data_IF_646503492248
#
_entry.id   IF_646503492248
#
_cell.length_a   1.000
_cell.length_b   1.000
_cell.length_c   1.000
_cell.angle_alpha   90.00
_cell.angle_beta   90.00
_cell.angle_gamma   90.00
#
_symmetry.space_group_name_H-M   'P 1'
#
loop_
_entity.id
_entity.type
_entity.pdbx_description
1 polymer ?
#
# COMPACT_ATOMS: atom_id res chain seq x y z
N UNK A 1 15.56 -12.31 -11.02
CA UNK A 1 14.33 -12.65 -11.62
C UNK A 1 12.98 -11.89 -11.11
N UNK A 2 11.99 -11.60 -12.07
CA UNK A 2 11.23 -11.27 -11.53
C UNK A 2 9.98 -12.52 -11.32
N UNK A 3 9.04 -11.88 -11.35
CA UNK A 3 7.11 -12.59 -11.74
C UNK A 3 6.79 -12.25 -12.86
N UNK A 4 7.48 -12.52 -13.75
CA UNK A 4 6.99 -12.30 -15.02
C UNK A 4 6.48 -13.53 -15.73
N UNK A 5 6.03 -14.03 -14.65
CA UNK A 5 4.77 -14.94 -15.46
C UNK A 5 3.59 -14.19 -14.04
N UNK A 6 2.64 -13.63 -14.67
CA UNK A 6 1.75 -13.17 -13.44
C UNK A 6 0.85 -14.45 -12.76
N UNK A 7 0.58 -15.69 -13.81
CA UNK A 7 0.64 -16.47 -13.26
C UNK A 7 0.90 -17.53 -12.26
N UNK A 8 2.27 -17.28 -12.13
CA UNK A 8 3.01 -17.93 -10.60
C UNK A 8 2.76 -16.78 -9.31
N UNK A 9 2.02 -15.72 -9.45
CA UNK A 9 1.76 -15.25 -7.91
C UNK A 9 1.20 -15.56 -7.88
N UNK A 10 1.54 -15.83 -6.19
CA UNK A 10 0.56 -16.80 -5.18
C UNK A 10 -0.68 -15.83 -5.19
N UNK A 11 -1.83 -16.34 -5.21
CA UNK A 11 -3.44 -15.31 -5.00
C UNK A 11 -3.22 -14.88 -3.62
N UNK A 12 -2.50 -15.18 -2.63
CA UNK A 12 -2.62 -14.33 -1.23
C UNK A 12 -1.92 -12.96 -1.74
N UNK A 13 -0.49 -13.17 -2.10
CA UNK A 13 -0.05 -11.91 -2.70
C UNK A 13 -0.34 -11.02 -3.79
N UNK A 14 -1.18 -11.65 -4.41
CA UNK A 14 -1.88 -10.71 -5.80
C UNK A 14 -2.75 -10.11 -4.81
N UNK A 15 -3.49 -10.59 -3.96
CA UNK A 15 -4.56 -9.62 -3.29
C UNK A 15 -4.25 -8.46 -2.64
N UNK A 16 -2.90 -9.08 -2.12
CA UNK A 16 -2.23 -7.58 -1.34
C UNK A 16 -1.24 -6.40 -2.28
N UNK A 17 -0.82 -6.96 -3.50
CA UNK A 17 -0.67 -6.28 -4.61
C UNK A 17 -1.81 -5.18 -5.24
N UNK A 18 -3.06 -6.20 -5.38
CA UNK A 18 -4.35 -5.37 -6.20
C UNK A 18 -4.65 -4.32 -5.16
N UNK A 19 -4.64 -4.72 -3.40
CA UNK A 19 -5.35 -3.88 -2.47
C UNK A 19 -4.19 -2.22 -2.90
N UNK A 20 -3.15 -2.70 -3.15
CA UNK A 20 -2.20 -1.24 -3.13
C UNK A 20 -2.63 -0.50 -4.50
N UNK A 21 -2.92 -1.68 -5.64
CA UNK A 21 -2.86 -0.64 -6.86
C UNK A 21 -4.30 0.03 -6.97
N UNK A 22 -5.33 -0.34 -6.36
CA UNK A 22 -6.23 0.12 -6.11
C UNK A 22 -6.61 1.44 -5.18
N UNK A 23 -5.58 1.22 -3.75
CA UNK A 23 -5.43 2.35 -3.41
C UNK A 23 -4.82 3.45 -4.22
N UNK A 24 -3.93 3.19 -5.11
CA UNK A 24 -3.02 3.84 -6.01
C UNK A 24 -3.92 5.30 -7.15
N UNK A 25 -5.03 3.79 -7.45
CA UNK A 25 -6.02 4.36 -8.60
C UNK A 25 -6.96 5.84 -7.56
N UNK A 26 -7.56 5.13 -6.87
CA UNK A 26 -7.95 6.37 -5.87
C UNK A 26 -7.17 7.44 -5.47
N UNK A 27 -6.05 7.32 -5.12
CA UNK A 27 -5.28 8.48 -4.61
C UNK A 27 -5.08 9.31 -5.89
N UNK A 28 -5.06 8.58 -7.18
CA UNK A 28 -4.84 9.42 -8.65
C UNK A 28 -6.05 10.08 -8.66
N UNK A 29 -7.24 9.52 -8.47
CA UNK A 29 -8.52 10.37 -9.04
C UNK A 29 -8.29 11.66 -7.64
N UNK A 30 -8.43 11.68 -6.27
CA UNK A 30 -8.77 11.94 -5.28
C UNK A 30 -7.63 13.12 -5.39
N UNK A 31 -6.20 12.84 -5.88
CA UNK A 31 -5.14 13.49 -5.86
C UNK A 31 -5.61 14.71 -6.86
N UNK A 32 -6.39 14.60 -8.06
CA UNK A 32 -6.05 15.47 -9.32
C UNK A 32 -7.14 16.36 -9.44
N UNK A 33 -8.49 15.83 -8.28
CA UNK A 33 -9.59 16.53 -8.24
C UNK A 33 -9.27 17.71 -7.06
N UNK A 34 -8.54 17.14 -6.15
CA UNK A 34 -7.82 18.38 -5.26
C UNK A 34 -7.26 19.26 -5.59
N UNK A 35 -6.31 19.42 -6.61
CA UNK A 35 -5.76 20.25 -7.43
C UNK A 35 -6.21 21.46 -8.30
N UNK A 36 -7.07 20.82 -8.69
CA UNK A 36 -8.33 21.60 -9.10
C UNK A 36 -8.68 23.21 -8.23
N UNK A 37 -8.88 22.73 -6.67
CA UNK A 37 -8.95 23.53 -5.62
C UNK A 37 -7.77 24.53 -5.48
N UNK A 38 -7.22 25.47 -5.74
CA UNK A 38 -6.43 26.50 -5.12
C UNK A 38 -6.16 25.61 -3.59
N UNK A 39 -6.89 26.23 -2.49
CA UNK A 39 -6.88 26.19 -1.06
C UNK A 39 -6.84 24.36 -1.04
N UNK A 40 -6.75 23.59 -1.62
CA UNK A 40 -6.29 21.62 -1.77
C UNK A 40 -5.48 21.41 -2.34
N UNK A 41 -4.58 22.21 -3.20
CA UNK A 41 -3.61 21.70 -3.60
C UNK A 41 -2.37 20.79 -2.61
N UNK A 42 -2.38 21.56 -1.07
CA UNK A 42 -1.54 20.38 -0.71
C UNK A 42 -1.93 19.43 -0.08
N UNK A 43 -3.27 19.05 -0.26
CA UNK A 43 -3.67 17.49 0.12
C UNK A 43 -3.41 17.09 -0.85
N UNK A 44 -3.88 17.38 -2.23
CA UNK A 44 -3.77 16.79 -3.72
C UNK A 44 -2.36 16.50 -3.86
N UNK A 45 -1.49 16.98 -3.60
CA UNK A 45 -0.23 16.38 -3.52
C UNK A 45 0.01 15.63 -3.04
N UNK A 46 -0.02 15.61 -1.82
CA UNK A 46 -0.09 14.20 -1.03
C UNK A 46 -0.83 13.07 -1.53
N UNK A 47 -1.99 13.04 -1.67
CA UNK A 47 -2.60 11.79 -2.40
C UNK A 47 -2.17 11.15 -3.70
N UNK A 48 -1.19 12.25 -4.64
CA UNK A 48 -0.76 11.94 -5.84
C UNK A 48 0.63 11.76 -5.28
N UNK A 49 1.17 11.86 -4.14
CA UNK A 49 2.54 11.06 -3.79
C UNK A 49 2.24 9.81 -3.23
N UNK A 50 1.42 9.37 -2.79
CA UNK A 50 0.59 8.01 -2.02
C UNK A 50 0.23 7.24 -3.53
N UNK A 51 0.13 7.56 -4.70
CA UNK A 51 -0.45 7.21 -5.65
C UNK A 51 0.90 6.49 -5.97
N UNK A 52 2.15 7.56 -5.97
CA UNK A 52 3.14 6.83 -6.71
C UNK A 52 4.30 5.85 -5.92
N UNK A 53 3.64 5.60 -4.50
CA UNK A 53 4.17 5.08 -3.74
C UNK A 53 3.82 3.71 -3.85
N UNK A 54 2.69 3.98 -3.81
CA UNK A 54 1.90 2.36 -3.83
C UNK A 54 1.86 2.04 -5.13
N UNK A 55 1.76 2.34 -6.12
CA UNK A 55 1.85 1.92 -7.77
C UNK A 55 3.56 1.27 -8.06
N UNK A 56 5.00 2.35 -7.57
CA UNK A 56 6.16 2.09 -7.44
C UNK A 56 6.36 0.38 -6.45
N UNK A 57 5.87 0.37 -5.43
CA UNK A 57 5.82 -0.42 -4.13
C UNK A 57 5.19 -1.57 -5.24
N UNK A 58 3.99 -1.24 -6.20
CA UNK A 58 3.26 -2.66 -6.79
C UNK A 58 4.52 -2.84 -7.75
N UNK A 59 5.40 -2.30 -8.30
CA UNK A 59 6.24 -3.08 -9.37
C UNK A 59 7.54 -3.40 -8.79
N UNK A 60 7.95 -2.71 -7.62
CA UNK A 60 9.12 -2.85 -7.21
C UNK A 60 8.89 -4.78 -6.27
N UNK A 61 7.60 -4.93 -5.47
CA UNK A 61 7.06 -6.34 -5.21
C UNK A 61 7.90 -7.27 -6.78
N UNK A 62 6.92 -6.99 -7.63
CA UNK A 62 6.96 -8.23 -8.79
C UNK A 62 8.43 -7.75 -9.14
N UNK A 63 9.07 -7.09 -9.22
CA UNK A 63 10.86 -6.77 -9.74
C UNK A 63 11.40 -8.00 -8.97
N UNK A 64 11.01 -8.03 -7.58
CA UNK A 64 11.84 -9.10 -6.45
C UNK A 64 12.63 -8.10 -5.76
N UNK A 65 12.45 -6.92 -5.32
CA UNK A 65 13.82 -5.69 -5.21
C UNK A 65 13.49 -5.99 -3.88
N UNK A 66 14.69 -6.23 -2.96
CA UNK A 66 14.75 -6.63 -1.39
C UNK A 66 13.82 -5.30 -0.66
N UNK A 67 14.86 -4.15 -1.47
CA UNK A 67 14.44 -2.90 -0.56
C UNK A 67 13.47 -2.33 -0.39
N UNK A 68 12.60 -3.34 -1.61
CA UNK A 68 10.55 -2.79 -1.68
C UNK A 68 10.47 -3.94 -0.54
N UNK A 69 11.05 -4.66 -0.65
CA UNK A 69 10.41 -6.14 0.20
C UNK A 69 10.64 -5.04 1.35
N UNK A 70 11.50 -4.35 1.87
CA UNK A 70 11.55 -3.82 3.40
C UNK A 70 10.39 -2.69 3.83
N UNK A 71 10.31 -1.75 2.44
CA UNK A 71 9.56 -0.86 2.55
C UNK A 71 7.91 -1.43 2.59
N UNK A 72 7.78 -2.46 2.31
CA UNK A 72 6.57 -2.96 2.26
C UNK A 72 5.87 -3.13 3.85
N UNK A 73 7.43 -3.78 4.37
CA UNK A 73 7.12 -3.96 6.16
C UNK A 73 6.84 -2.82 6.76
N UNK A 74 7.43 -2.29 6.42
CA UNK A 74 7.66 -0.53 6.97
C UNK A 74 6.33 0.21 6.75
N UNK A 75 5.41 0.23 5.32
CA UNK A 75 4.29 0.63 5.47
C UNK A 75 3.42 -0.19 6.30
N UNK A 76 3.35 -1.53 6.22
CA UNK A 76 2.02 -2.48 6.90
C UNK A 76 2.34 -1.88 8.12
N UNK A 77 3.28 -1.70 8.88
CA UNK A 77 3.23 -0.99 10.37
C UNK A 77 2.84 -0.02 10.02
N UNK A 78 3.55 0.38 9.23
CA UNK A 78 2.55 2.06 9.82
C UNK A 78 1.37 2.45 8.93
N UNK A 79 0.45 1.31 8.63
CA UNK A 79 -0.66 1.35 8.54
C UNK A 79 -1.45 0.73 9.91
N UNK A 80 -0.71 -0.02 10.92
CA UNK A 80 -1.28 -0.30 11.78
C UNK A 80 -1.19 0.91 13.14
N UNK A 81 0.03 1.89 12.92
CA UNK A 81 0.64 3.11 13.88
C UNK A 81 -0.83 4.00 13.46
N UNK A 82 -0.93 4.10 12.04
CA UNK A 82 -2.05 4.95 11.71
C UNK A 82 -3.57 4.53 12.30
N UNK A 83 -3.60 3.53 12.27
CA UNK A 83 -4.90 3.04 12.74
C UNK A 83 -5.28 3.00 14.54
N UNK A 84 -4.07 3.08 14.96
CA UNK A 84 -3.95 3.24 16.66
C UNK A 84 -4.06 4.39 17.22
N UNK A 85 -3.45 5.45 16.55
CA UNK A 85 -3.06 7.06 16.40
C UNK A 85 -4.50 7.65 16.14
N UNK A 86 -4.99 7.04 14.94
CA UNK A 86 -6.28 8.14 14.48
C UNK A 86 -7.65 7.47 15.14
N UNK A 87 -7.59 6.34 16.05
CA UNK A 87 -8.89 5.54 16.84
C UNK A 87 -8.16 6.36 18.29
N UNK A 88 -7.27 6.40 18.97
CA UNK A 88 -6.94 6.97 20.01
C UNK A 88 -6.63 9.15 19.87
N UNK A 89 -6.82 9.61 18.57
CA UNK A 89 -6.70 10.87 18.65
C UNK A 89 -7.52 11.28 18.05
N UNK A 90 -7.86 10.69 17.03
CA UNK A 90 -8.48 11.50 15.95
C UNK A 90 -9.82 10.80 15.60
N UNK A 91 -10.61 9.91 16.70
CA UNK A 91 -12.09 9.33 16.98
C UNK A 91 -12.20 8.67 15.06
N UNK A 92 -11.29 8.15 14.46
CA UNK A 92 -11.61 7.50 12.96
C UNK A 92 -12.81 6.56 13.44
N UNK A 93 -13.71 6.78 12.20
CA UNK A 93 -14.68 5.70 12.44
C UNK A 93 -14.02 4.38 12.99
N UNK A 94 -14.80 3.54 13.23
CA UNK A 94 -14.81 1.99 13.37
C UNK A 94 -14.08 1.28 11.94
N UNK A 95 -14.84 1.76 10.95
CA UNK A 95 -14.75 1.42 9.68
C UNK A 95 -13.58 1.71 9.10
N UNK A 96 -13.12 3.07 9.24
CA UNK A 96 -11.95 3.25 8.64
C UNK A 96 -10.64 2.34 9.55
N UNK A 97 -10.33 2.60 10.67
CA UNK A 97 -10.16 1.75 11.34
C UNK A 97 -9.16 0.39 11.25
N UNK A 98 -10.29 -0.28 11.02
CA UNK A 98 -10.85 -1.88 10.64
C UNK A 98 -9.88 -1.93 9.29
N UNK A 99 -10.74 -0.72 8.11
CA UNK A 99 -9.66 -1.03 6.97
C UNK A 99 -8.56 -0.93 6.88
N UNK A 100 -7.88 -0.10 7.88
CA UNK A 100 -6.13 -0.10 8.21
C UNK A 100 -5.69 -0.87 9.17
N UNK A 101 -6.19 -1.18 9.74
CA UNK A 101 -5.72 -2.92 10.75
C UNK A 101 -5.79 -4.11 9.81
N UNK A 102 -6.80 -4.00 8.77
CA UNK A 102 -6.69 -5.16 8.03
C UNK A 102 -5.46 -4.64 7.18
N UNK A 103 -5.70 -3.54 6.42
CA UNK A 103 -4.35 -3.21 5.80
C UNK A 103 -2.92 -4.24 5.75
N UNK A 104 -2.81 -3.01 7.02
CA UNK A 104 -1.07 -3.41 8.18
C UNK A 104 -1.14 -5.37 8.23
N UNK A 105 -1.84 -5.26 8.81
CA UNK A 105 -2.19 -7.27 9.36
C UNK A 105 -1.76 -8.06 7.63
N UNK A 106 -3.01 -8.01 6.80
CA UNK A 106 -2.82 -8.76 5.81
C UNK A 106 -1.59 -8.67 4.99
N UNK A 107 -1.07 -7.45 5.12
CA UNK A 107 0.75 -6.82 4.33
C UNK A 107 1.49 -7.90 4.67
N UNK A 108 1.76 -7.78 6.91
CA UNK A 108 2.36 -8.41 7.37
C UNK A 108 2.35 -9.69 6.90
N UNK A 109 1.53 -10.41 6.99
CA UNK A 109 1.19 -11.84 6.59
C UNK A 109 1.63 -12.65 5.32
N UNK A 110 0.94 -11.37 3.98
CA UNK A 110 1.68 -12.10 3.09
C UNK A 110 3.01 -11.81 2.95
N UNK A 111 3.54 -10.65 3.06
CA UNK A 111 4.99 -10.76 2.84
C UNK A 111 6.00 -11.39 3.46
N UNK A 112 5.44 -11.75 4.82
CA UNK A 112 5.96 -12.62 5.51
C UNK A 112 6.38 -14.16 4.87
N UNK A 113 5.05 -14.75 4.48
CA UNK A 113 4.80 -15.82 4.21
C UNK A 113 5.44 -16.22 2.51
N UNK A 114 5.51 -14.78 1.87
CA UNK A 114 6.09 -14.74 0.69
C UNK A 114 7.61 -14.57 0.62
N UNK A 115 8.39 -13.88 1.43
CA UNK A 115 9.70 -13.15 1.44
C UNK A 115 10.03 -13.99 1.13
N UNK A 116 10.92 -15.34 1.51
CA UNK A 116 11.59 -16.29 0.56
C UNK A 116 11.58 -16.04 -1.44
N UNK A 117 10.12 -16.37 -1.53
CA UNK A 117 9.76 -16.73 -2.72
C UNK A 117 10.38 -15.36 -3.29
N UNK A 118 10.15 -13.82 -2.89
CA UNK A 118 9.94 -12.73 -3.21
C UNK A 118 11.58 -12.75 -3.72
N UNK A 119 12.55 -12.67 -2.95
CA UNK A 119 13.91 -12.51 -2.73
C UNK A 119 14.77 -13.88 -3.47
N UNK A 120 14.07 -14.62 -3.77
CA UNK A 120 15.00 -16.21 -4.74
C UNK A 120 14.80 -15.67 -6.33
N UNK A 121 13.81 -14.61 -6.57
CA UNK A 121 13.39 -14.36 -7.71
C UNK A 121 14.86 -13.15 -8.37
#
# INVERSE_FOLDING_TARGET
>A
MTFNRMGTVPLPLALHLASYTVLGLFCFFAGTLNLIDPVKIPHGLMFLAVCGFSWGYVFGILMARKEVLVLGFLASIGWLVAALIGAARFAFDWRLTALLVALGAYGLIALGMYRRRILEH
#
